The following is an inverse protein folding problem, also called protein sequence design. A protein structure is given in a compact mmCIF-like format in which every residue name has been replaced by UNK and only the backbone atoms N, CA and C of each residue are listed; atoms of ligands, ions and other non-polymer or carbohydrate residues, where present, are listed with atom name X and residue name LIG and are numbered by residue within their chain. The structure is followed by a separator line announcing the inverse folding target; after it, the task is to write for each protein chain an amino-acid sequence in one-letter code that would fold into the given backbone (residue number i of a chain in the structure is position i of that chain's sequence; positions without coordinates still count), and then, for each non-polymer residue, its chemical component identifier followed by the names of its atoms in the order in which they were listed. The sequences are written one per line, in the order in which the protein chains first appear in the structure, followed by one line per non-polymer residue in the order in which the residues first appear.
data_IF_760099446694
#
_entry.id   IF_760099446694
#
_cell.length_a   1.000
_cell.length_b   1.000
_cell.length_c   1.000
_cell.angle_alpha   90.00
_cell.angle_beta   90.00
_cell.angle_gamma   90.00
#
_symmetry.space_group_name_H-M   'P 1'
#
loop_
_entity.id
_entity.type
_entity.pdbx_description
1 polymer ?
#
# COMPACT_ATOMS: atom_id res chain seq x y z
N UNK A 1 18.94 24.88 -29.85
CA UNK A 1 17.64 23.25 -30.03
C UNK A 1 16.82 24.14 -31.75
N UNK A 2 16.73 22.64 -32.59
CA UNK A 2 16.50 23.07 -33.71
C UNK A 2 14.89 23.29 -33.48
N UNK A 3 14.25 24.22 -33.88
CA UNK A 3 12.84 24.35 -34.04
C UNK A 3 12.56 23.50 -35.65
N UNK A 4 11.21 22.64 -35.26
CA UNK A 4 10.37 21.68 -36.07
C UNK A 4 9.43 22.28 -36.80
N UNK A 5 9.12 22.74 -37.70
CA UNK A 5 8.86 23.64 -38.96
C UNK A 5 7.44 23.18 -38.61
N UNK A 6 6.32 22.95 -37.63
CA UNK A 6 4.93 23.04 -37.19
C UNK A 6 4.51 24.06 -36.77
N UNK A 7 5.60 25.43 -36.69
CA UNK A 7 5.84 26.64 -36.07
C UNK A 7 5.47 27.43 -37.04
N UNK A 8 4.52 26.99 -38.04
CA UNK A 8 3.43 27.62 -39.07
C UNK A 8 2.52 27.37 -39.47
N UNK A 9 1.58 26.26 -38.75
CA UNK A 9 0.07 26.16 -38.75
C UNK A 9 -0.92 26.68 -37.67
N UNK A 10 -0.72 27.51 -37.35
CA UNK A 10 -0.50 29.02 -36.21
C UNK A 10 -1.85 29.46 -36.37
N UNK A 11 -2.67 29.59 -37.03
CA UNK A 11 -4.05 30.07 -37.21
C UNK A 11 -5.18 29.97 -36.57
N UNK A 12 -5.33 28.70 -36.27
CA UNK A 12 -6.61 27.90 -35.98
C UNK A 12 -6.59 26.87 -34.66
N UNK A 13 -5.35 26.56 -34.07
CA UNK A 13 -5.30 25.35 -32.91
C UNK A 13 -5.55 26.35 -31.28
N UNK A 14 -5.51 27.72 -31.72
CA UNK A 14 -5.91 28.27 -30.36
C UNK A 14 -7.24 28.73 -29.90
N UNK A 15 -7.85 27.90 -30.37
CA UNK A 15 -9.91 28.18 -29.91
C UNK A 15 -10.68 26.89 -29.89
N UNK A 16 -9.76 25.71 -30.17
CA UNK A 16 -10.48 24.39 -30.15
C UNK A 16 -10.15 24.38 -28.00
N UNK A 17 -11.61 24.14 -27.56
CA UNK A 17 -11.39 23.86 -25.75
C UNK A 17 -10.62 22.19 -26.39
N UNK A 18 -9.77 22.14 -25.57
CA UNK A 18 -8.64 20.93 -25.38
C UNK A 18 -6.96 20.94 -26.56
N UNK A 19 -6.83 22.09 -27.14
CA UNK A 19 -5.90 21.97 -27.90
C UNK A 19 -4.56 22.68 -27.38
N UNK A 20 -4.62 23.26 -26.35
CA UNK A 20 -3.84 24.02 -25.85
C UNK A 20 -2.24 22.85 -25.62
N UNK A 21 -0.78 23.47 -25.87
CA UNK A 21 0.16 22.48 -25.99
C UNK A 21 0.16 21.70 -24.55
N UNK A 22 -0.13 20.89 -24.27
CA UNK A 22 0.29 19.71 -23.12
C UNK A 22 1.72 20.43 -22.75
N UNK A 23 1.89 20.81 -21.29
CA UNK A 23 2.82 20.94 -21.21
C UNK A 23 3.98 19.78 -20.16
N UNK A 24 4.55 18.95 -20.79
CA UNK A 24 4.66 17.94 -19.98
C UNK A 24 5.95 18.58 -18.83
N UNK A 25 5.77 18.12 -17.64
CA UNK A 25 6.47 18.33 -16.73
C UNK A 25 7.88 18.16 -17.37
N UNK A 26 9.25 19.19 -16.92
CA UNK A 26 10.18 19.01 -17.35
C UNK A 26 10.80 17.48 -16.26
N UNK A 27 11.68 17.53 -17.08
CA UNK A 27 12.67 15.74 -16.41
C UNK A 27 13.00 16.46 -15.13
N UNK A 28 13.57 16.04 -14.17
CA UNK A 28 13.89 16.61 -12.84
C UNK A 28 15.74 16.04 -13.32
N UNK A 29 16.55 17.34 -13.02
CA UNK A 29 17.98 17.18 -13.24
C UNK A 29 18.38 16.06 -12.26
N UNK A 30 18.96 15.56 -12.97
CA UNK A 30 19.89 14.33 -12.73
C UNK A 30 21.09 14.48 -11.62
N UNK A 31 20.98 13.87 -10.88
CA UNK A 31 22.44 13.93 -9.58
C UNK A 31 23.21 13.13 -9.79
N UNK A 32 24.67 13.17 -9.02
CA UNK A 32 26.19 12.96 -9.63
C UNK A 32 25.25 11.02 -9.59
N UNK A 33 26.03 10.69 -10.14
CA UNK A 33 26.00 8.99 -10.24
C UNK A 33 25.99 8.66 -8.78
N UNK A 34 26.95 8.93 -7.68
CA UNK A 34 26.92 8.34 -6.21
C UNK A 34 25.64 8.58 -5.73
N UNK A 35 24.79 9.79 -5.76
CA UNK A 35 23.28 10.11 -5.53
C UNK A 35 22.78 9.23 -5.83
N UNK A 36 22.41 8.96 -7.13
CA UNK A 36 22.16 8.13 -7.83
C UNK A 36 21.47 6.92 -6.71
N UNK A 37 22.91 5.83 -6.76
CA UNK A 37 22.91 5.04 -5.98
C UNK A 37 22.08 4.91 -4.80
N UNK A 38 22.67 5.66 -3.92
CA UNK A 38 21.88 6.04 -2.76
C UNK A 38 20.40 6.09 -2.81
N UNK A 39 19.82 7.14 -3.87
CA UNK A 39 18.31 6.93 -4.19
C UNK A 39 17.64 5.86 -4.61
N UNK A 40 18.49 5.07 -5.09
CA UNK A 40 18.09 3.25 -6.10
C UNK A 40 18.14 2.58 -4.98
N UNK A 41 18.86 2.52 -3.28
CA UNK A 41 18.76 1.98 -2.36
C UNK A 41 17.41 2.14 -1.18
N UNK A 42 17.69 3.68 -1.16
CA UNK A 42 16.27 4.08 -0.79
C UNK A 42 14.73 3.67 -1.39
N UNK A 43 14.81 3.82 -2.35
CA UNK A 43 13.82 3.27 -3.19
C UNK A 43 13.57 2.10 -3.24
N UNK A 44 14.17 1.23 -2.95
CA UNK A 44 13.97 -0.53 -2.50
C UNK A 44 14.17 -1.02 -1.31
N UNK A 45 14.59 0.18 -0.24
CA UNK A 45 13.53 -0.04 1.32
C UNK A 45 12.79 0.71 1.70
N UNK A 46 12.10 1.60 0.48
CA UNK A 46 10.78 2.19 1.01
C UNK A 46 9.69 1.05 0.20
N UNK A 47 9.85 0.14 -0.52
CA UNK A 47 8.98 -0.86 -1.22
C UNK A 47 8.89 -1.67 0.00
N UNK A 48 10.14 -2.08 0.33
CA UNK A 48 10.72 -2.82 1.91
C UNK A 48 9.15 -3.13 3.06
N UNK A 49 9.28 -1.78 3.71
CA UNK A 49 9.13 -0.98 3.92
C UNK A 49 7.36 -0.83 3.65
N UNK A 50 7.13 -0.79 2.86
CA UNK A 50 5.46 -0.67 2.22
C UNK A 50 4.95 -1.88 1.97
N UNK A 51 5.72 -3.46 1.97
CA UNK A 51 5.43 -4.72 1.68
C UNK A 51 5.10 -4.87 3.28
N UNK A 52 6.09 -4.64 4.29
CA UNK A 52 6.12 -4.96 5.44
C UNK A 52 4.91 -4.81 6.27
N UNK A 53 4.55 -2.67 5.97
CA UNK A 53 3.49 -2.76 6.62
C UNK A 53 2.25 -3.04 5.86
N UNK A 54 2.01 -3.58 5.02
CA UNK A 54 0.90 -4.47 4.17
C UNK A 54 0.47 -5.82 5.20
N UNK A 55 1.56 -6.63 5.06
CA UNK A 55 1.73 -7.84 5.49
C UNK A 55 1.35 -7.35 7.09
N UNK A 56 1.40 -6.69 7.79
CA UNK A 56 0.84 -6.30 9.23
C UNK A 56 -1.06 -6.18 9.49
N UNK A 57 -1.65 -5.73 8.16
CA UNK A 57 -3.03 -5.76 8.08
C UNK A 57 -3.55 -7.01 8.08
N UNK A 58 -3.09 -7.93 7.90
CA UNK A 58 -3.93 -9.17 7.38
C UNK A 58 -3.43 -10.22 8.61
N UNK A 59 -3.06 -10.09 10.05
CA UNK A 59 -2.59 -10.62 11.45
C UNK A 59 -2.21 -9.83 12.27
N UNK A 60 -0.81 -9.66 12.30
CA UNK A 60 -1.00 -9.05 13.37
C UNK A 60 -1.37 -7.36 13.70
N UNK A 61 -2.06 -6.47 12.85
CA UNK A 61 -3.09 -5.50 13.45
C UNK A 61 -4.55 -5.95 13.81
N UNK A 62 -5.40 -7.25 13.33
CA UNK A 62 -6.49 -7.98 13.77
C UNK A 62 -5.90 -8.67 15.15
N UNK A 63 -4.99 -9.50 15.62
CA UNK A 63 -4.61 -9.42 16.43
C UNK A 63 -4.43 -8.77 17.62
N UNK A 64 -3.27 -7.72 17.41
CA UNK A 64 -2.82 -6.69 18.28
C UNK A 64 -4.29 -5.76 18.48
N UNK A 65 -5.75 -6.23 18.26
CA UNK A 65 -6.84 -5.11 18.47
C UNK A 65 -7.30 -6.35 19.55
N UNK A 66 -7.38 -7.13 19.17
CA UNK A 66 -8.18 -8.34 20.34
C UNK A 66 -7.60 -8.60 20.92
N UNK A 67 -6.12 -8.35 21.40
CA UNK A 67 -5.69 -8.07 22.63
C UNK A 67 -6.19 -6.90 23.52
N UNK A 68 -6.38 -5.39 22.71
CA UNK A 68 -6.63 -4.70 22.98
C UNK A 68 -7.86 -4.77 24.04
N UNK A 69 -8.67 -5.22 23.04
CA UNK A 69 -9.94 -5.62 23.45
C UNK A 69 -9.99 -6.32 24.87
N UNK A 70 -9.35 -7.28 24.67
CA UNK A 70 -9.15 -8.22 26.06
C UNK A 70 -8.69 -7.58 27.33
N UNK A 71 -7.82 -6.60 27.27
CA UNK A 71 -7.26 -5.83 27.74
C UNK A 71 -8.04 -4.49 28.58
N UNK A 72 -9.23 -4.09 27.86
CA UNK A 72 -9.92 -3.03 27.82
C UNK A 72 -11.53 -3.75 28.73
N UNK A 73 -11.34 -5.00 28.18
CA UNK A 73 -12.92 -6.12 29.34
C UNK A 73 -12.14 -5.93 30.51
N UNK A 74 -11.10 -6.46 30.46
CA UNK A 74 -10.41 -7.67 31.72
C UNK A 74 -10.77 -5.69 33.21
N UNK A 75 -10.16 -4.61 32.66
CA UNK A 75 -10.49 -3.28 33.27
C UNK A 75 -11.92 -3.02 33.81
N UNK A 76 -12.55 -3.35 32.71
CA UNK A 76 -14.07 -2.66 32.86
C UNK A 76 -15.05 -3.52 33.11
N UNK A 77 -15.02 -4.73 33.15
CA UNK A 77 -15.51 -5.91 33.06
C UNK A 77 -16.62 -6.21 32.08
N UNK A 78 -16.91 -4.82 30.93
CA UNK A 78 -17.69 -5.14 30.04
C UNK A 78 -17.27 -5.61 28.89
N UNK A 79 -17.88 -6.89 28.30
CA UNK A 79 -17.91 -7.35 26.92
C UNK A 79 -18.09 -6.29 26.04
N UNK A 80 -19.23 -5.47 26.29
CA UNK A 80 -19.87 -5.18 24.89
C UNK A 80 -19.18 -3.26 24.66
N UNK A 81 -18.54 -3.37 25.92
CA UNK A 81 -17.49 -1.77 25.38
C UNK A 81 -16.07 -2.38 25.41
N UNK A 82 -15.58 -3.70 25.88
CA UNK A 82 -14.32 -3.76 25.35
C UNK A 82 -13.86 -3.95 23.49
N UNK A 83 -15.58 -4.88 22.86
CA UNK A 83 -15.25 -5.38 21.45
C UNK A 83 -15.48 -3.63 21.15
N UNK A 84 -16.68 -2.51 21.61
CA UNK A 84 -16.59 -1.29 21.13
C UNK A 84 -15.28 -0.43 20.91
N UNK A 85 -14.17 -0.63 21.76
CA UNK A 85 -12.95 -0.25 21.93
C UNK A 85 -11.99 -0.85 20.66
N UNK A 86 -12.28 -1.88 21.29
CA UNK A 86 -11.42 -3.36 19.79
C UNK A 86 -11.61 -2.45 18.45
N UNK A 87 -12.96 -2.54 18.47
CA UNK A 87 -12.97 -2.07 16.94
C UNK A 87 -12.76 -0.32 16.57
N UNK A 88 -12.86 0.09 17.43
CA UNK A 88 -12.26 1.73 17.46
C UNK A 88 -10.80 1.44 17.25
N UNK A 89 -9.83 0.73 17.69
CA UNK A 89 -8.53 0.76 17.70
C UNK A 89 -8.39 0.32 16.50
N UNK A 90 -9.09 -0.85 16.12
CA UNK A 90 -8.91 -1.76 14.52
C UNK A 90 -9.00 -0.68 13.77
N UNK A 91 -10.16 0.03 13.57
CA UNK A 91 -10.20 1.17 12.40
C UNK A 91 -9.30 1.95 12.58
N UNK A 92 -8.97 2.65 14.00
CA UNK A 92 -7.90 3.76 14.12
C UNK A 92 -6.32 3.31 13.25
N UNK A 93 -6.11 2.53 14.01
CA UNK A 93 -4.96 1.90 13.28
C UNK A 93 -4.30 1.75 11.65
N UNK A 94 -6.36 0.83 11.40
CA UNK A 94 -6.17 0.65 9.84
C UNK A 94 -6.11 1.45 8.80
N UNK A 95 -6.46 2.61 9.35
CA UNK A 95 -6.61 4.25 8.71
C UNK A 95 -5.44 5.24 8.93
N UNK A 96 -4.75 4.48 10.17
CA UNK A 96 -3.26 5.35 10.35
C UNK A 96 -2.24 3.96 9.06
N UNK A 97 -2.07 3.03 9.59
CA UNK A 97 -1.78 2.37 8.21
C UNK A 97 -2.07 2.74 6.90
N UNK A 98 -2.99 2.91 6.12
CA UNK A 98 -3.58 3.66 4.65
C UNK A 98 -2.37 4.99 4.55
N UNK A 99 -3.02 5.88 5.29
CA UNK A 99 -2.69 6.87 5.43
C UNK A 99 -1.02 7.17 5.70
N UNK A 100 -0.17 6.33 6.29
CA UNK A 100 1.19 6.09 6.08
C UNK A 100 1.68 5.16 5.02
N UNK A 101 1.00 4.31 4.26
CA UNK A 101 1.49 3.98 3.17
C UNK A 101 1.11 4.84 2.01
N UNK A 102 -0.03 5.71 2.02
CA UNK A 102 -0.13 6.86 1.02
C UNK A 102 1.11 7.79 0.94
N UNK A 103 1.37 8.02 1.77
CA UNK A 103 2.81 9.14 2.26
C UNK A 103 4.20 8.05 2.04
N UNK A 104 4.40 7.37 2.36
CA UNK A 104 5.26 6.52 1.56
C UNK A 104 5.69 6.69 0.09
N UNK A 105 4.15 5.81 -0.35
CA UNK A 105 3.87 5.79 -1.89
C UNK A 105 4.65 7.56 -2.53
N UNK A 106 4.00 8.40 -2.21
CA UNK A 106 4.62 9.42 -3.00
C UNK A 106 5.89 9.33 -2.44
N UNK A 107 6.43 9.72 -1.01
CA UNK A 107 8.22 9.73 -1.54
C UNK A 107 8.83 8.45 -1.78
N UNK A 108 8.03 7.45 -2.07
CA UNK A 108 8.75 6.18 -3.06
C UNK A 108 8.79 7.07 -4.72
N UNK A 109 7.67 7.42 -5.35
CA UNK A 109 7.76 8.21 -6.35
C UNK A 109 8.72 9.48 -6.74
N UNK A 110 8.51 10.21 -5.76
CA UNK A 110 10.08 11.30 -5.41
C UNK A 110 11.22 10.81 -5.70
N UNK A 111 11.47 9.42 -4.47
CA UNK A 111 13.29 8.80 -4.53
C UNK A 111 13.50 8.33 -5.75
N UNK A 112 12.42 7.56 -6.62
CA UNK A 112 12.48 7.12 -7.92
C UNK A 112 12.90 7.66 -9.21
N UNK A 113 11.95 8.88 -9.21
CA UNK A 113 12.78 9.99 -9.80
C UNK A 113 13.47 10.71 -9.65
N UNK A 114 14.41 10.71 -8.69
CA UNK A 114 15.44 11.00 -8.81
C UNK A 114 16.34 10.46 -8.90
N UNK A 115 16.63 9.12 -8.63
CA UNK A 115 17.27 7.88 -9.57
C UNK A 115 17.43 7.78 -10.73
N UNK A 116 16.32 8.62 -11.09
CA UNK A 116 16.38 9.09 -12.83
C UNK A 116 15.71 8.22 -13.82
N UNK A 117 14.57 7.39 -13.14
CA UNK A 117 13.57 6.94 -13.42
C UNK A 117 12.29 7.52 -13.70
N UNK A 118 11.46 7.46 -14.72
CA UNK A 118 10.39 8.40 -15.05
C UNK A 118 9.33 7.69 -14.36
N UNK A 119 9.20 7.44 -12.78
CA UNK A 119 8.17 6.62 -12.52
C UNK A 119 7.09 8.02 -12.12
N UNK A 120 5.70 7.78 -12.82
CA UNK A 120 4.32 8.54 -12.87
C UNK A 120 3.34 8.33 -11.93
N UNK A 121 3.42 6.53 -11.80
CA UNK A 121 2.29 6.35 -10.78
C UNK A 121 2.77 5.53 -9.82
N UNK A 122 2.18 5.42 -8.74
CA UNK A 122 2.55 4.50 -7.44
C UNK A 122 2.52 3.42 -7.55
N UNK A 123 2.71 2.43 -6.87
CA UNK A 123 2.85 1.01 -6.96
C UNK A 123 1.94 0.58 -5.44
N UNK A 124 1.78 1.06 -4.51
CA UNK A 124 0.96 0.68 -3.44
C UNK A 124 -0.53 -0.10 -3.80
N UNK A 125 -1.03 0.00 -4.94
CA UNK A 125 -2.29 -0.98 -5.22
C UNK A 125 -1.56 -2.15 -5.43
N UNK A 126 -0.40 -2.74 -6.13
CA UNK A 126 0.31 -3.67 -6.64
C UNK A 126 0.45 -4.39 -5.32
N UNK A 127 1.49 -3.60 -4.54
CA UNK A 127 2.11 -4.22 -3.11
C UNK A 127 0.97 -4.83 -2.31
N UNK A 128 0.37 -4.05 -2.14
CA UNK A 128 -1.18 -4.57 -1.33
C UNK A 128 -1.66 -5.91 -1.84
N UNK A 129 -1.72 -5.94 -2.79
CA UNK A 129 -2.49 -6.97 -3.91
C UNK A 129 -1.89 -8.46 -3.72
N UNK A 130 -0.47 -7.97 -4.01
CA UNK A 130 0.50 -9.38 -3.83
C UNK A 130 0.91 -9.33 -2.25
N UNK A 131 0.85 -8.52 -1.54
CA UNK A 131 0.43 -9.63 0.04
C UNK A 131 -0.84 -9.89 0.77
N UNK A 132 -1.85 -9.18 -0.07
CA UNK A 132 -2.96 -10.17 -0.22
C UNK A 132 -2.53 -11.75 -0.66
N UNK A 133 -2.62 -11.76 -2.17
CA UNK A 133 -2.78 -12.67 -2.65
C UNK A 133 -1.83 -14.02 -1.90
N UNK A 134 -0.25 -13.53 -1.41
CA UNK A 134 0.36 -14.52 -0.32
C UNK A 134 -0.53 -14.57 0.65
N UNK A 135 -0.57 -13.92 1.67
CA UNK A 135 -1.35 -14.61 2.87
C UNK A 135 -2.74 -15.16 2.67
N UNK A 136 -3.20 -14.71 1.73
CA UNK A 136 -4.63 -15.68 1.22
C UNK A 136 -3.95 -16.99 0.84
N UNK A 137 -2.71 -17.28 -0.14
CA UNK A 137 -2.45 -18.61 -0.25
C UNK A 137 -1.80 -19.67 0.65
N UNK A 138 -1.47 -18.37 1.62
CA UNK A 138 -0.54 -19.51 2.77
C UNK A 138 -1.58 -19.74 3.40
N UNK A 139 -2.46 -18.99 4.57
CA UNK A 139 -3.80 -19.66 5.09
C UNK A 139 -4.32 -20.87 4.33
N UNK A 140 -5.10 -20.57 2.85
CA UNK A 140 -5.35 -21.39 2.02
C UNK A 140 -4.74 -22.83 2.46
N UNK A 141 -3.27 -22.51 2.31
CA UNK A 141 -2.64 -24.05 2.37
C UNK A 141 -2.46 -24.32 3.83
N UNK A 142 -1.73 -23.72 4.84
CA UNK A 142 -2.62 -23.95 6.48
C UNK A 142 -3.59 -24.77 6.97
N UNK A 143 -4.63 -24.08 5.97
CA UNK A 143 -6.35 -24.57 6.08
C UNK A 143 -6.45 -26.02 5.54
N UNK A 144 -6.17 -26.32 4.44
CA UNK A 144 -6.44 -27.31 3.65
C UNK A 144 -5.51 -28.71 4.25
N UNK A 145 -4.02 -28.34 4.35
CA UNK A 145 -2.80 -29.57 4.24
C UNK A 145 -3.02 -29.24 5.51
N UNK A 146 -2.63 -28.58 6.70
CA UNK A 146 -2.51 -28.64 8.10
C UNK A 146 -3.64 -28.84 9.14
N UNK A 147 -4.92 -28.33 9.01
CA UNK A 147 -6.29 -28.27 9.65
C UNK A 147 -6.69 -29.21 8.85
N UNK A 148 -6.91 -29.05 7.77
CA UNK A 148 -7.98 -30.00 6.89
C UNK A 148 -9.52 -29.68 7.17
N UNK A 149 -10.50 -29.39 6.44
CA UNK A 149 -11.91 -29.41 6.76
C UNK A 149 -12.76 -30.48 7.50
N UNK A 150 -11.65 -31.14 8.22
CA UNK A 150 -12.26 -32.25 8.75
C UNK A 150 -11.67 -32.71 10.02
N UNK A 151 -10.64 -31.27 10.65
CA UNK A 151 -10.21 -32.07 12.16
C UNK A 151 -11.46 -31.17 13.05
N UNK A 152 -12.56 -32.41 13.55
CA UNK A 152 -12.94 -31.74 15.00
C UNK A 152 -14.31 -30.89 14.70
N UNK A 153 -15.10 -30.65 13.66
CA UNK A 153 -16.18 -29.95 13.54
C UNK A 153 -17.73 -30.68 13.46
N UNK A 154 -17.53 -31.88 13.61
CA UNK A 154 -18.46 -32.93 13.58
C UNK A 154 -18.75 -33.67 14.90
N UNK A 155 -19.91 -33.40 15.50
CA UNK A 155 -20.22 -34.19 16.83
C UNK A 155 -20.79 -35.43 15.63
N UNK A 156 -20.04 -36.19 16.06
CA UNK A 156 -21.53 -37.61 16.05
C UNK A 156 -22.32 -37.44 16.81
N UNK A 157 -23.26 -38.01 15.93
CA UNK A 157 -24.69 -38.01 16.64
C UNK A 157 -24.74 -39.48 16.77
N UNK A 158 -24.40 -39.74 18.26
CA UNK A 158 -24.42 -41.29 18.77
C UNK A 158 -25.18 -41.11 19.94
N UNK A 159 -26.49 -41.44 19.78
CA UNK A 159 -27.77 -41.47 20.48
C UNK A 159 -29.03 -42.24 19.56
#
# INVERSE_FOLDING_TARGET
MRTDPTDTGGLFVGRRPGTAPTKYRALPQRGSRARQRVDALLAHALIGLMAFISLLFWGPIPAGSLWFASRVQYWTGSVSFGILCGFAAMLLVLFCGLALLKRLDRAWILVRRAAGVDQRSGVMPRVFAYTAAICAAIFAFWFIVINGPGSSSMPGQGG
#
